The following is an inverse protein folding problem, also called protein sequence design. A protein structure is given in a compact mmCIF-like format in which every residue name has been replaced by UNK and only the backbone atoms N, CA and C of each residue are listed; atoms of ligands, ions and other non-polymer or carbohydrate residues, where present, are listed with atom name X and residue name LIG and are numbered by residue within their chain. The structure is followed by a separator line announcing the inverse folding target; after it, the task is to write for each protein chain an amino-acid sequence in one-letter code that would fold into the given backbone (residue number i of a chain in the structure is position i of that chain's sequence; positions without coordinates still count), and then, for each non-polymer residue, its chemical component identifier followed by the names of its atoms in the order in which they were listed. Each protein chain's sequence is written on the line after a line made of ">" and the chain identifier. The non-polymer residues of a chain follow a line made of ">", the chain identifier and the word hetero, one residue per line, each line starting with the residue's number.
data_IF_097142303701
#
_entry.id   IF_097142303701
#
_cell.length_a   1.000
_cell.length_b   1.000
_cell.length_c   1.000
_cell.angle_alpha   90.00
_cell.angle_beta   90.00
_cell.angle_gamma   90.00
#
_symmetry.space_group_name_H-M   'P 1'
#
loop_
_entity.id
_entity.type
_entity.pdbx_description
1 polymer ?
#
# COMPACT_ATOMS: atom_id res chain seq x y z
N UNK A 1 0.21 34.91 19.49
CA UNK A 1 -1.11 33.95 19.61
C UNK A 1 -0.81 32.70 18.86
N UNK A 2 -1.40 31.68 18.62
CA UNK A 2 -1.76 30.64 18.05
C UNK A 2 -1.64 31.46 15.69
N UNK A 3 -2.49 32.39 15.81
CA UNK A 3 -2.45 33.04 14.07
C UNK A 3 -1.08 33.33 14.38
N UNK A 4 -0.63 34.24 14.91
CA UNK A 4 0.99 34.35 14.45
C UNK A 4 1.60 34.13 14.42
N UNK A 5 1.72 32.54 15.13
CA UNK A 5 2.92 31.75 15.49
C UNK A 5 2.87 30.81 14.07
N UNK A 6 1.74 30.92 13.76
CA UNK A 6 1.37 29.60 12.56
C UNK A 6 1.52 30.66 11.16
N UNK A 7 1.68 31.63 11.07
CA UNK A 7 1.78 32.93 10.07
C UNK A 7 3.47 32.89 10.04
N UNK A 8 4.13 33.13 11.29
CA UNK A 8 5.02 33.46 10.92
C UNK A 8 5.87 31.60 10.06
N UNK A 9 5.50 30.57 11.27
CA UNK A 9 5.96 29.40 10.67
C UNK A 9 6.18 29.27 8.94
N UNK A 10 5.12 29.83 8.47
CA UNK A 10 4.60 29.72 6.94
C UNK A 10 5.70 30.83 6.38
N UNK A 11 6.55 31.51 6.68
CA UNK A 11 7.23 32.75 6.04
C UNK A 11 8.59 31.45 5.62
N UNK A 12 8.94 30.99 6.05
CA UNK A 12 10.46 30.22 5.48
C UNK A 12 11.26 30.75 5.47
N UNK A 13 11.34 31.71 6.41
CA UNK A 13 12.80 32.73 6.73
C UNK A 13 13.66 31.97 7.61
N UNK A 14 14.78 32.19 7.64
CA UNK A 14 16.16 31.58 8.23
C UNK A 14 15.85 31.84 9.88
N UNK A 15 15.12 32.76 10.68
CA UNK A 15 14.70 32.62 11.94
C UNK A 15 13.66 30.84 11.71
N UNK A 16 12.89 31.03 10.99
CA UNK A 16 12.12 30.07 11.20
C UNK A 16 13.04 28.33 11.47
N UNK A 17 13.90 28.22 9.89
CA UNK A 17 14.70 27.32 10.09
C UNK A 17 15.40 27.51 11.50
N UNK A 18 16.32 28.43 11.93
CA UNK A 18 17.13 28.43 12.95
C UNK A 18 16.21 27.65 14.23
N UNK A 19 15.05 28.28 14.45
CA UNK A 19 13.83 27.92 15.72
C UNK A 19 13.47 26.64 15.75
N UNK A 20 13.09 25.65 14.17
CA UNK A 20 12.79 24.32 13.85
C UNK A 20 14.21 23.25 14.58
N UNK A 21 15.43 23.65 13.72
CA UNK A 21 16.49 22.98 13.94
C UNK A 21 17.02 22.96 15.33
N UNK A 22 16.47 23.83 16.12
CA UNK A 22 16.70 24.33 17.47
C UNK A 22 16.26 23.30 18.39
N UNK A 23 14.84 22.48 17.89
CA UNK A 23 14.48 21.69 18.96
C UNK A 23 14.65 20.91 18.48
N UNK A 24 14.42 20.08 19.61
CA UNK A 24 15.03 18.34 20.22
C UNK A 24 13.81 17.80 19.97
N UNK A 25 14.84 16.04 19.21
CA UNK A 25 13.81 15.57 18.66
C UNK A 25 12.61 15.06 19.90
N UNK A 26 13.00 14.60 21.31
CA UNK A 26 12.01 14.79 22.39
C UNK A 26 10.82 15.55 22.52
N UNK A 27 10.54 16.94 21.87
CA UNK A 27 10.15 18.08 21.56
C UNK A 27 9.41 17.57 20.43
N UNK A 28 9.74 17.08 18.76
CA UNK A 28 9.18 16.67 17.72
C UNK A 28 8.20 15.94 17.95
N UNK A 29 9.06 14.69 18.18
CA UNK A 29 8.29 13.16 18.17
C UNK A 29 6.82 13.02 19.05
N UNK A 30 6.42 14.01 19.94
CA UNK A 30 4.91 13.54 20.60
C UNK A 30 3.99 14.62 19.42
N UNK A 31 4.86 15.26 18.83
CA UNK A 31 3.44 15.93 17.94
C UNK A 31 2.97 14.72 16.77
N UNK A 32 4.13 14.33 16.43
CA UNK A 32 3.89 13.30 15.29
C UNK A 32 2.72 12.18 15.69
N UNK A 33 2.30 11.88 17.23
CA UNK A 33 1.28 10.79 17.52
C UNK A 33 1.14 10.19 16.51
N UNK A 34 -0.17 9.63 16.32
CA UNK A 34 -0.53 8.65 15.19
C UNK A 34 -0.91 9.20 13.69
N UNK A 35 0.24 10.14 13.86
CA UNK A 35 -0.24 10.83 11.99
C UNK A 35 1.09 9.88 11.45
N UNK A 36 1.93 9.01 11.60
CA UNK A 36 2.77 8.16 10.75
C UNK A 36 1.37 6.69 9.96
N UNK A 37 0.59 6.82 11.11
CA UNK A 37 -0.30 5.93 10.63
C UNK A 37 -1.02 6.69 9.81
N UNK A 38 -1.59 7.38 9.76
CA UNK A 38 -2.65 8.08 8.54
C UNK A 38 -1.83 8.71 7.79
N UNK A 39 -0.09 8.67 7.54
CA UNK A 39 0.85 9.33 6.62
C UNK A 39 0.53 10.95 6.11
N UNK A 40 0.02 11.43 7.02
CA UNK A 40 -0.41 13.03 6.93
C UNK A 40 0.90 13.85 7.27
N UNK A 41 2.08 13.07 7.89
CA UNK A 41 3.08 14.15 8.87
C UNK A 41 4.73 13.28 8.00
N UNK A 42 4.55 12.05 7.30
CA UNK A 42 5.59 11.96 6.69
C UNK A 42 6.38 13.13 5.73
N UNK A 43 7.41 13.22 6.01
CA UNK A 43 7.91 14.57 4.74
C UNK A 43 7.49 13.96 3.36
N UNK A 44 6.86 15.04 2.95
CA UNK A 44 6.66 14.47 1.55
C UNK A 44 7.78 14.85 0.92
N UNK A 45 8.02 13.98 -0.64
CA UNK A 45 8.63 14.11 -1.23
C UNK A 45 8.39 15.50 -2.40
N UNK A 46 8.80 16.53 -2.49
CA UNK A 46 8.21 17.82 -3.45
C UNK A 46 9.27 17.60 -4.67
N UNK A 47 8.36 17.91 -5.45
CA UNK A 47 8.87 18.22 -7.10
C UNK A 47 9.25 19.42 -7.37
N UNK A 48 10.57 19.76 -6.55
CA UNK A 48 11.53 20.97 -6.55
C UNK A 48 12.22 21.11 -7.66
N UNK A 49 12.21 20.18 -8.78
CA UNK A 49 13.19 20.23 -10.36
C UNK A 49 14.94 20.28 -9.77
N UNK A 50 15.24 19.86 -8.22
CA UNK A 50 16.35 19.41 -8.53
C UNK A 50 16.61 17.74 -8.08
N UNK A 51 15.82 17.30 -7.08
CA UNK A 51 16.07 16.06 -6.74
C UNK A 51 15.04 15.07 -7.31
N UNK A 52 13.83 15.40 -7.03
CA UNK A 52 12.45 15.16 -8.07
C UNK A 52 11.94 16.47 -9.10
N UNK A 53 11.90 15.83 -10.05
CA UNK A 53 11.58 16.65 -11.17
C UNK A 53 10.02 17.15 -10.92
N UNK A 54 10.21 18.18 -11.50
CA UNK A 54 8.91 19.37 -11.65
C UNK A 54 7.72 18.20 -12.19
N UNK A 55 8.19 17.78 -12.66
CA UNK A 55 6.89 16.53 -13.40
C UNK A 55 6.76 15.43 -12.49
N UNK A 56 7.29 15.37 -11.90
CA UNK A 56 7.02 14.25 -11.22
C UNK A 56 7.79 12.29 -11.99
N UNK A 57 6.92 11.62 -12.09
CA UNK A 57 7.25 10.61 -12.78
C UNK A 57 7.04 10.55 -14.12
N UNK A 58 6.53 11.72 -14.25
CA UNK A 58 6.23 12.37 -16.03
C UNK A 58 7.41 12.81 -16.46
N UNK A 59 8.87 12.49 -16.20
CA UNK A 59 9.78 12.34 -16.71
C UNK A 59 10.50 12.42 -17.59
N UNK A 60 11.27 12.82 -18.58
CA UNK A 60 12.40 11.70 -19.03
C UNK A 60 14.01 11.87 -18.50
N UNK A 61 14.09 11.93 -17.67
CA UNK A 61 15.61 11.93 -16.71
C UNK A 61 15.43 11.13 -15.42
N UNK A 62 15.29 9.53 -15.80
CA UNK A 62 15.75 8.60 -15.03
C UNK A 62 16.44 8.04 -15.30
N UNK A 63 16.75 7.39 -13.76
CA UNK A 63 17.77 6.18 -14.29
C UNK A 63 17.45 5.09 -14.39
N UNK A 64 17.60 4.29 -15.85
CA UNK A 64 16.70 3.72 -16.52
C UNK A 64 17.17 2.34 -16.68
N UNK A 65 16.86 1.95 -15.34
CA UNK A 65 17.11 0.29 -14.85
C UNK A 65 15.95 -0.22 -15.14
N UNK A 66 15.78 -1.75 -14.84
CA UNK A 66 14.88 -2.73 -14.46
C UNK A 66 13.83 -2.76 -13.19
N UNK A 67 12.68 -2.05 -12.91
CA UNK A 67 12.05 -2.05 -12.33
C UNK A 67 11.37 -3.73 -12.02
N UNK A 68 10.84 -3.66 -10.30
CA UNK A 68 10.23 -4.78 -10.24
C UNK A 68 9.11 -4.26 -8.35
N UNK A 69 8.11 -3.49 -8.67
CA UNK A 69 6.98 -3.64 -8.12
C UNK A 69 5.96 -4.56 -8.06
N UNK A 70 5.95 -4.50 -6.69
CA UNK A 70 5.36 -5.83 -5.72
C UNK A 70 4.36 -4.95 -4.39
N UNK A 71 3.19 -5.38 -4.78
CA UNK A 71 2.44 -4.92 -3.45
C UNK A 71 1.19 -6.21 -3.38
N UNK A 72 0.59 -6.23 -1.72
CA UNK A 72 -0.07 -6.79 -1.01
C UNK A 72 -1.80 -6.54 -1.81
N UNK A 73 -3.15 -7.30 -1.70
CA UNK A 73 -4.09 -7.47 -2.19
C UNK A 73 -4.55 -6.35 -1.34
N UNK A 74 -4.28 -6.29 -0.10
CA UNK A 74 -5.01 -6.00 1.13
C UNK A 74 -4.01 -4.68 1.95
N UNK A 75 -2.81 -4.12 1.45
CA UNK A 75 -2.13 -3.31 1.95
C UNK A 75 -2.73 -2.57 2.96
N UNK A 76 -3.55 -1.85 2.71
CA UNK A 76 -4.39 -1.08 3.81
C UNK A 76 -5.18 -1.55 5.31
N UNK A 77 -5.46 -3.16 5.20
CA UNK A 77 -6.06 -3.21 6.62
C UNK A 77 -5.18 -3.37 7.61
N UNK A 78 -3.49 -3.06 7.58
CA UNK A 78 -2.94 -2.79 8.44
C UNK A 78 -3.27 -1.51 9.89
N UNK A 79 -2.89 -0.44 8.16
CA UNK A 79 -3.43 0.76 8.94
C UNK A 79 -4.87 0.95 9.12
N UNK A 80 -6.19 0.78 8.27
CA UNK A 80 -7.10 0.92 9.16
C UNK A 80 -7.13 0.07 10.43
N UNK A 81 -6.91 -1.40 10.69
CA UNK A 81 -6.37 -1.42 11.95
C UNK A 81 -6.44 -0.46 13.17
N UNK A 82 -5.30 0.41 12.48
CA UNK A 82 -4.34 1.24 14.00
C UNK A 82 -5.45 2.79 13.28
N UNK A 83 -6.49 2.91 12.45
CA UNK A 83 -6.91 4.16 12.35
C UNK A 83 -7.86 4.24 13.83
N UNK A 84 -7.32 5.54 14.68
CA UNK A 84 -8.44 5.61 15.66
C UNK A 84 -10.19 5.35 15.53
N UNK A 85 -10.71 4.91 14.98
CA UNK A 85 -11.74 4.42 14.24
C UNK A 85 -11.93 3.21 15.07
N UNK A 86 -11.08 2.47 14.51
CA UNK A 86 -10.71 0.80 14.66
C UNK A 86 -10.29 0.16 15.84
N UNK A 87 -9.12 1.15 16.18
CA UNK A 87 -7.85 0.65 16.92
C UNK A 87 -8.37 0.13 18.03
N UNK A 88 -9.12 0.60 19.08
CA UNK A 88 -9.98 0.00 20.24
C UNK A 88 -10.83 -1.12 20.22
N UNK A 89 -11.59 -1.46 19.07
CA UNK A 89 -12.28 -2.54 18.62
C UNK A 89 -11.28 -3.96 18.32
N UNK A 90 -10.53 -3.21 17.49
CA UNK A 90 -9.61 -4.25 17.23
C UNK A 90 -8.44 -5.08 18.20
N UNK A 91 -8.09 -4.00 19.40
CA UNK A 91 -7.20 -4.40 20.48
C UNK A 91 -8.07 -5.32 21.27
N UNK A 92 -9.18 -5.16 21.44
CA UNK A 92 -10.50 -6.16 22.59
C UNK A 92 -10.50 -6.51 21.67
N UNK A 93 -10.62 -7.05 20.52
CA UNK A 93 -11.26 -7.67 19.37
C UNK A 93 -13.25 -7.86 19.33
N UNK A 94 -13.47 -6.39 20.03
CA UNK A 94 -14.89 -6.23 20.04
C UNK A 94 -15.70 -6.08 18.29
N UNK A 95 -14.53 -6.08 17.28
CA UNK A 95 -14.72 -5.99 15.86
C UNK A 95 -15.38 -6.46 15.39
N UNK A 96 -15.00 -7.95 15.58
CA UNK A 96 -15.68 -9.16 15.27
C UNK A 96 -16.72 -9.34 15.70
N UNK A 97 -17.66 -8.22 16.52
CA UNK A 97 -18.67 -8.80 17.89
C UNK A 97 -20.02 -7.20 17.47
N UNK A 98 -19.61 -6.43 16.84
CA UNK A 98 -19.87 -5.57 16.05
C UNK A 98 -19.94 -5.33 14.45
N UNK A 99 -21.33 -6.13 13.78
CA UNK A 99 -21.22 -6.57 12.56
C UNK A 99 -20.98 -5.38 11.74
N UNK A 100 -22.19 -3.61 12.32
CA UNK A 100 -21.87 -2.54 11.63
C UNK A 100 -20.34 -2.09 11.94
N UNK A 101 -19.44 -2.18 13.14
CA UNK A 101 -18.22 -1.19 12.61
C UNK A 101 -17.09 -2.56 12.32
N UNK A 102 -17.15 -4.03 12.01
CA UNK A 102 -16.72 -4.43 10.97
C UNK A 102 -17.51 -4.38 9.27
N UNK A 103 -18.79 -3.82 8.78
CA UNK A 103 -18.79 -3.15 7.62
C UNK A 103 -18.17 -2.11 7.52
N UNK A 104 -17.62 -1.34 8.25
CA UNK A 104 -17.15 -0.21 8.07
C UNK A 104 -15.46 -0.31 7.98
N UNK A 105 -14.91 -1.15 8.63
CA UNK A 105 -13.55 -1.86 8.85
C UNK A 105 -13.39 -2.07 7.09
N UNK A 106 -14.61 -3.15 6.83
CA UNK A 106 -14.14 -3.42 5.15
C UNK A 106 -14.38 -2.69 4.60
N UNK A 107 -15.00 -1.60 4.60
CA UNK A 107 -15.18 -0.70 3.43
C UNK A 107 -14.25 -0.31 3.32
N UNK A 108 -13.48 0.46 4.49
CA UNK A 108 -12.04 1.37 4.48
C UNK A 108 -10.90 0.61 4.02
N UNK A 109 -10.75 -0.59 4.61
CA UNK A 109 -9.65 -1.34 4.34
C UNK A 109 -9.87 -1.69 2.51
N UNK A 110 -10.83 -1.76 2.28
CA UNK A 110 -10.96 -2.68 0.84
C UNK A 110 -10.39 -1.74 -0.19
N UNK A 111 -10.97 -0.73 0.31
CA UNK A 111 -10.96 0.40 -1.24
C UNK A 111 -9.70 1.38 -0.77
N UNK A 112 -9.46 1.40 0.29
CA UNK A 112 -8.08 1.80 0.56
C UNK A 112 -6.55 1.00 -0.22
N UNK A 113 -6.93 -0.27 0.15
CA UNK A 113 -5.77 -0.98 -0.49
C UNK A 113 -6.11 -0.99 -1.60
N UNK A 114 -7.03 -0.68 -2.58
CA UNK A 114 -7.23 -1.04 -4.05
C UNK A 114 -6.90 0.37 -4.45
N UNK A 115 -6.56 1.31 -3.50
CA UNK A 115 -6.26 2.63 -4.40
C UNK A 115 -4.50 2.36 -3.94
N UNK A 116 -4.54 2.21 -2.62
CA UNK A 116 -3.13 2.38 -2.94
C UNK A 116 -2.10 1.46 -3.38
N UNK A 117 -2.69 -0.14 -3.41
CA UNK A 117 -1.80 -1.06 -4.66
C UNK A 117 -1.95 -0.51 -6.09
N UNK A 118 -3.10 0.46 -6.63
CA UNK A 118 -3.08 0.80 -7.66
C UNK A 118 -1.96 2.16 -8.10
N UNK A 119 -2.00 3.10 -7.23
CA UNK A 119 -0.59 4.31 -7.23
C UNK A 119 0.66 3.54 -6.99
N UNK A 120 0.69 2.51 -6.00
CA UNK A 120 2.00 2.31 -6.22
C UNK A 120 2.56 1.52 -7.00
N UNK A 121 1.52 0.88 -8.12
CA UNK A 121 2.12 -0.31 -9.12
C UNK A 121 1.97 0.30 -10.36
N UNK A 122 0.84 -0.38 -10.93
CA UNK A 122 -0.04 0.48 -12.12
C UNK A 122 -0.34 1.39 -12.42
N UNK A 123 -0.58 2.38 -11.70
CA UNK A 123 -0.33 3.90 -11.84
C UNK A 123 0.89 4.12 -12.45
N UNK A 124 1.30 3.93 -11.88
CA UNK A 124 2.81 4.24 -11.34
C UNK A 124 3.42 3.76 -12.41
N UNK A 125 3.46 2.80 -12.69
CA UNK A 125 3.83 2.42 -14.60
C UNK A 125 3.27 2.40 -15.95
N UNK A 126 2.08 3.02 -15.61
CA UNK A 126 1.52 4.17 -16.47
C UNK A 126 1.54 5.41 -16.71
N UNK A 127 2.43 6.05 -15.89
CA UNK A 127 2.77 7.09 -15.98
C UNK A 127 4.54 7.20 -16.63
N UNK A 128 4.77 6.44 -15.80
CA UNK A 128 6.50 6.28 -16.62
C UNK A 128 6.59 5.33 -18.12
N UNK A 129 5.94 4.70 -18.09
CA UNK A 129 6.07 3.97 -19.49
C UNK A 129 6.33 4.70 -20.87
N UNK A 130 5.98 5.95 -21.25
CA UNK A 130 6.14 6.99 -22.45
C UNK A 130 7.39 7.27 -22.43
N UNK A 131 7.78 7.45 -21.21
CA UNK A 131 9.33 7.97 -21.13
C UNK A 131 10.35 6.60 -20.14
N UNK A 132 10.12 5.73 -20.38
CA UNK A 132 10.84 4.73 -19.46
C UNK A 132 10.97 3.27 -20.13
N UNK A 133 12.47 2.81 -20.65
CA UNK A 133 12.56 1.63 -21.79
C UNK A 133 13.15 0.56 -20.73
N UNK A 134 13.39 0.54 -19.84
CA UNK A 134 13.83 -0.47 -19.26
C UNK A 134 12.59 -1.33 -18.89
N UNK A 135 12.52 -2.63 -18.53
CA UNK A 135 11.34 -3.81 -18.51
C UNK A 135 10.37 -3.03 -16.93
N UNK A 136 9.37 -3.21 -16.43
CA UNK A 136 8.62 -2.73 -15.49
C UNK A 136 7.97 -3.79 -15.53
N UNK A 137 8.43 -4.72 -14.21
CA UNK A 137 7.81 -5.68 -13.83
C UNK A 137 7.04 -5.66 -12.51
N UNK A 138 5.17 -6.11 -12.21
CA UNK A 138 4.58 -5.95 -11.50
C UNK A 138 3.84 -7.23 -10.88
N UNK A 139 4.16 -7.10 -9.74
CA UNK A 139 3.13 -7.99 -8.68
C UNK A 139 2.18 -8.20 -7.71
N UNK A 140 1.27 -8.85 -7.62
CA UNK A 140 0.23 -8.89 -6.36
C UNK A 140 0.15 -10.27 -5.64
N UNK A 141 0.29 -9.56 -4.35
CA UNK A 141 0.39 -10.63 -3.71
C UNK A 141 -1.01 -10.84 -2.97
N UNK A 142 -1.59 -11.78 -3.50
CA UNK A 142 -2.93 -12.44 -2.40
C UNK A 142 -2.90 -13.09 -1.53
N UNK A 143 -1.84 -14.09 -1.16
CA UNK A 143 -1.59 -15.24 -0.24
C UNK A 143 -1.86 -14.03 1.31
N UNK A 144 -2.92 -14.62 1.97
CA UNK A 144 -3.32 -14.09 3.32
C UNK A 144 -4.87 -14.09 3.41
N UNK A 145 -5.45 -13.65 2.10
CA UNK A 145 -6.78 -13.14 1.57
C UNK A 145 -7.77 -14.67 1.63
N UNK A 146 -6.99 -15.72 1.45
CA UNK A 146 -8.09 -16.89 2.01
C UNK A 146 -8.01 -17.46 3.14
N UNK A 147 -8.55 -17.22 4.25
CA UNK A 147 -9.36 -18.02 5.42
C UNK A 147 -8.99 -19.53 5.74
N UNK A 148 -8.34 -20.32 4.50
CA UNK A 148 -8.09 -21.50 4.39
C UNK A 148 -6.83 -22.14 4.51
N UNK A 149 -5.90 -20.67 4.02
CA UNK A 149 -4.95 -21.33 3.53
C UNK A 149 -3.92 -20.20 4.49
N UNK A 150 -4.47 -19.49 5.05
CA UNK A 150 -4.26 -18.36 6.26
C UNK A 150 -4.69 -17.76 6.99
N UNK A 151 -5.33 -18.75 7.87
CA UNK A 151 -6.32 -18.04 8.70
C UNK A 151 -6.09 -17.06 10.07
N UNK A 152 -5.03 -17.36 10.00
CA UNK A 152 -4.79 -16.42 10.91
C UNK A 152 -5.15 -14.24 10.64
N UNK A 153 -4.05 -14.23 9.38
CA UNK A 153 -4.30 -13.27 8.60
C UNK A 153 -5.17 -12.63 8.24
N UNK A 154 -5.89 -13.87 7.72
CA UNK A 154 -7.14 -13.17 6.40
C UNK A 154 -8.42 -13.10 7.68
N UNK A 155 -8.35 -13.41 8.78
CA UNK A 155 -9.48 -13.04 9.98
C UNK A 155 -9.28 -11.29 10.14
N UNK A 156 -8.36 -10.71 9.78
CA UNK A 156 -8.57 -9.30 9.72
C UNK A 156 -6.92 -8.75 8.83
N UNK A 157 -6.37 -8.93 8.55
CA UNK A 157 -5.33 -8.03 7.78
C UNK A 157 -4.78 -8.68 6.08
N UNK A 158 -5.60 -9.66 6.03
CA UNK A 158 -5.68 -10.43 4.34
C UNK A 158 -3.94 -10.25 3.75
N UNK A 159 -3.64 -10.32 2.62
CA UNK A 159 -2.34 -9.75 2.36
C UNK A 159 -1.89 -8.39 2.64
N UNK A 160 -1.67 -8.28 3.55
CA UNK A 160 -1.47 -7.02 4.40
C UNK A 160 -0.23 -6.20 3.97
N UNK A 161 -0.33 -4.96 4.25
CA UNK A 161 1.48 -3.82 3.71
C UNK A 161 2.66 -4.77 4.43
N UNK A 162 3.80 -5.14 3.93
CA UNK A 162 4.99 -6.12 4.21
C UNK A 162 4.68 -7.59 3.93
N UNK A 163 3.77 -8.02 3.44
CA UNK A 163 3.25 -9.44 3.46
C UNK A 163 4.38 -10.16 2.78
N UNK A 164 5.27 -9.46 1.94
CA UNK A 164 6.47 -10.15 1.29
C UNK A 164 7.27 -10.20 2.03
N UNK A 165 7.31 -9.76 3.63
CA UNK A 165 8.41 -9.66 4.46
C UNK A 165 9.11 -11.70 4.66
N UNK A 166 7.44 -11.78 5.32
CA UNK A 166 7.37 -13.47 5.64
C UNK A 166 7.71 -14.35 4.39
N UNK A 167 7.63 -14.22 3.58
CA UNK A 167 7.94 -14.65 2.15
C UNK A 167 9.53 -14.65 1.92
N UNK A 168 10.14 -14.14 2.39
CA UNK A 168 11.42 -13.73 2.74
C UNK A 168 12.03 -14.44 3.85
N UNK A 169 12.02 -13.93 4.66
CA UNK A 169 11.75 -13.84 6.34
C UNK A 169 11.31 -13.56 7.03
N UNK A 170 10.11 -14.12 8.07
CA UNK A 170 9.34 -13.55 9.40
C UNK A 170 10.48 -12.82 9.95
N UNK A 171 10.29 -11.65 9.93
CA UNK A 171 10.36 -10.99 11.26
C UNK A 171 9.98 -11.24 12.32
N UNK A 172 10.63 -10.76 13.23
CA UNK A 172 10.44 -11.63 14.74
C UNK A 172 8.97 -10.88 15.40
N UNK A 173 8.72 -9.64 14.72
CA UNK A 173 7.66 -8.67 15.02
C UNK A 173 6.41 -9.51 14.74
N UNK A 174 6.52 -10.02 13.85
CA UNK A 174 5.42 -10.75 13.07
C UNK A 174 4.70 -12.18 13.24
N UNK A 175 5.96 -12.60 13.98
CA UNK A 175 5.01 -14.07 14.57
C UNK A 175 4.22 -13.72 15.42
N UNK A 176 3.74 -13.07 16.29
CA UNK A 176 2.84 -12.89 17.12
C UNK A 176 1.39 -12.62 16.30
N UNK A 177 0.98 -11.72 15.20
CA UNK A 177 -0.19 -11.55 14.44
C UNK A 177 -0.23 -12.81 13.03
N UNK A 178 1.09 -13.82 12.41
CA UNK A 178 0.68 -14.54 11.37
C UNK A 178 1.03 -15.69 11.40
N UNK A 179 0.69 -15.94 13.15
CA UNK A 179 0.63 -17.56 13.69
C UNK A 179 1.34 -18.43 12.82
N UNK A 180 0.95 -19.35 12.32
CA UNK A 180 1.57 -20.23 11.48
C UNK A 180 1.14 -20.50 9.91
N UNK A 181 0.56 -19.57 9.99
CA UNK A 181 0.17 -19.13 8.25
C UNK A 181 1.06 -19.60 7.07
N UNK A 182 2.50 -18.78 7.04
CA UNK A 182 3.49 -19.17 6.65
C UNK A 182 4.41 -20.81 6.16
N UNK A 183 4.09 -21.53 6.95
CA UNK A 183 4.22 -22.92 7.57
C UNK A 183 4.02 -24.13 6.19
N UNK A 184 2.60 -23.78 6.02
CA UNK A 184 2.28 -24.82 4.64
C UNK A 184 3.55 -25.04 4.21
N UNK A 185 2.63 -26.32 2.52
CA UNK A 185 3.44 -26.78 2.16
C UNK A 185 3.20 -25.41 0.62
N UNK A 186 2.45 -25.08 0.66
CA UNK A 186 2.10 -24.04 -0.45
C UNK A 186 2.83 -22.87 -0.26
N UNK A 187 2.16 -22.10 1.21
CA UNK A 187 3.37 -20.76 1.46
C UNK A 187 4.77 -20.96 0.95
N UNK A 188 5.46 -22.43 1.55
CA UNK A 188 7.06 -22.42 1.77
C UNK A 188 7.22 -22.50 0.28
N UNK A 189 6.41 -23.54 -1.00
CA UNK A 189 6.66 -23.22 -2.35
C UNK A 189 6.61 -21.96 -2.72
N UNK A 190 5.24 -20.81 -2.45
CA UNK A 190 5.56 -19.36 -3.19
C UNK A 190 6.46 -19.01 -2.51
N UNK A 191 7.21 -19.07 -0.87
CA UNK A 191 8.09 -18.48 -0.92
C UNK A 191 9.48 -18.79 -1.64
N UNK A 192 10.04 -19.98 -1.86
CA UNK A 192 10.83 -20.30 -2.29
C UNK A 192 11.22 -19.40 -3.87
N UNK A 193 9.72 -20.06 -4.50
CA UNK A 193 9.32 -19.18 -6.11
C UNK A 193 10.26 -17.47 -6.14
N UNK A 194 9.22 -17.35 -4.66
CA UNK A 194 9.35 -15.71 -4.83
C UNK A 194 10.97 -15.18 -4.55
N UNK A 195 11.76 -15.78 -4.06
CA UNK A 195 13.02 -15.83 -3.79
C UNK A 195 13.71 -15.93 -5.42
N UNK A 196 13.34 -16.68 -5.71
CA UNK A 196 14.09 -17.52 -6.97
C UNK A 196 13.41 -16.31 -7.98
N UNK A 197 12.76 -15.51 -8.32
CA UNK A 197 12.31 -14.41 -8.81
C UNK A 197 13.42 -13.41 -8.18
N UNK A 198 13.28 -13.06 -7.17
CA UNK A 198 14.40 -11.92 -6.51
C UNK A 198 15.62 -12.06 -7.02
N UNK A 199 15.88 -13.05 -6.51
CA UNK A 199 17.66 -13.38 -6.95
C UNK A 199 18.25 -13.31 -8.60
N UNK A 200 17.27 -13.86 -9.55
CA UNK A 200 17.12 -13.64 -10.86
C UNK A 200 16.93 -12.35 -11.57
N UNK A 201 16.01 -11.35 -10.20
CA UNK A 201 16.19 -10.03 -11.02
C UNK A 201 17.47 -9.18 -10.72
N UNK A 202 17.90 -9.68 -9.29
CA UNK A 202 18.80 -8.83 -8.77
C UNK A 202 20.20 -9.12 -9.54
N UNK A 203 20.38 -10.30 -10.14
CA UNK A 203 21.19 -11.17 -10.79
C UNK A 203 21.41 -10.15 -12.03
N UNK A 204 20.41 -10.41 -12.98
CA UNK A 204 20.31 -10.00 -14.55
C UNK A 204 19.18 -8.89 -15.06
N UNK A 205 18.53 -8.33 -14.16
CA UNK A 205 17.59 -7.37 -13.99
C UNK A 205 16.53 -7.89 -14.57
N UNK A 206 16.27 -9.44 -14.95
CA UNK A 206 14.85 -9.92 -15.18
C UNK A 206 14.60 -11.10 -14.77
N UNK A 207 13.28 -11.28 -13.75
CA UNK A 207 13.44 -12.10 -12.86
C UNK A 207 13.13 -13.66 -13.70
N UNK A 208 12.74 -13.59 -14.67
CA UNK A 208 12.67 -15.30 -15.45
C UNK A 208 13.71 -15.84 -15.09
N UNK A 209 13.40 -17.22 -14.81
CA UNK A 209 14.31 -18.77 -14.62
C UNK A 209 13.67 -19.96 -15.34
N UNK A 210 14.55 -20.52 -15.31
CA UNK A 210 13.73 -22.17 -16.35
C UNK A 210 12.85 -22.68 -15.39
N UNK A 211 12.74 -22.76 -13.60
CA UNK A 211 12.04 -23.79 -13.39
C UNK A 211 10.52 -22.68 -12.64
N UNK A 212 10.74 -21.21 -13.39
CA UNK A 212 9.72 -20.76 -12.62
C UNK A 212 8.21 -20.24 -13.45
N UNK A 213 7.09 -19.85 -13.55
CA UNK A 213 5.80 -19.27 -14.50
C UNK A 213 6.84 -17.90 -14.82
N UNK A 214 6.25 -17.95 -16.19
CA UNK A 214 6.83 -16.93 -16.94
C UNK A 214 6.44 -15.47 -15.96
N UNK A 215 7.21 -14.67 -15.83
CA UNK A 215 6.67 -13.33 -15.51
C UNK A 215 7.15 -11.99 -16.79
N UNK A 216 5.76 -11.70 -17.54
CA UNK A 216 5.92 -10.93 -18.73
C UNK A 216 6.08 -9.55 -17.95
N UNK A 217 6.83 -8.73 -18.69
CA UNK A 217 7.11 -7.57 -18.18
C UNK A 217 5.39 -6.45 -18.83
N UNK A 218 5.43 -5.54 -17.92
CA UNK A 218 4.12 -4.78 -18.15
C UNK A 218 4.38 -3.79 -18.83
N UNK A 219 3.32 -3.64 -19.80
CA UNK A 219 3.24 -2.15 -20.73
C UNK A 219 1.52 -2.02 -20.72
N UNK A 220 1.62 -0.89 -21.45
CA UNK A 220 0.43 -0.07 -21.40
C UNK A 220 -0.41 -0.96 -22.19
N UNK A 221 -0.07 -1.72 -22.99
CA UNK A 221 -0.67 -2.48 -24.13
C UNK A 221 -1.53 -3.91 -23.52
N UNK A 222 -1.13 -4.41 -22.82
CA UNK A 222 -0.85 -5.92 -22.03
C UNK A 222 -1.84 -5.70 -20.75
N UNK A 223 -1.17 -4.58 -19.91
CA UNK A 223 -1.14 -4.45 -18.34
C UNK A 223 -1.51 -5.49 -17.13
N UNK A 224 -0.23 -6.23 -18.03
CA UNK A 224 -0.16 -7.91 -17.25
C UNK A 224 0.74 -7.69 -15.51
N UNK A 225 0.10 -8.28 -14.42
CA UNK A 225 0.62 -8.62 -13.73
C UNK A 225 1.14 -9.95 -13.02
N UNK A 226 1.49 -10.37 -12.10
CA UNK A 226 2.06 -11.46 -11.99
C UNK A 226 1.09 -11.91 -10.67
N UNK A 227 0.12 -12.60 -10.26
CA UNK A 227 -0.69 -12.95 -9.37
C UNK A 227 0.44 -13.89 -8.48
N UNK A 228 0.39 -13.94 -7.06
CA UNK A 228 1.23 -14.96 -6.59
C UNK A 228 0.39 -14.95 -4.89
N UNK A 229 -0.05 -16.22 -5.10
CA UNK A 229 -1.07 -17.44 -4.15
C UNK A 229 -0.25 -18.17 -3.45
N UNK A 230 -1.12 -18.97 -2.53
CA UNK A 230 -1.22 -20.19 -2.60
C UNK A 230 -1.84 -21.11 -1.88
N UNK A 231 -2.41 -22.73 -1.95
CA UNK A 231 -3.41 -22.86 -0.84
C UNK A 231 -2.44 -23.71 -0.16
N UNK A 232 -2.82 -24.70 0.66
CA UNK A 232 -2.40 -25.59 1.83
C UNK A 232 -1.19 -26.61 0.66
N UNK A 233 -1.15 -26.62 -0.49
CA UNK A 233 -0.49 -27.31 -0.41
C UNK A 233 0.48 -27.02 -1.77
N UNK A 234 0.25 -26.27 -2.02
CA UNK A 234 0.81 -25.55 -4.01
C UNK A 234 0.99 -23.90 -3.80
N UNK A 235 2.24 -23.23 -4.75
CA UNK A 235 2.08 -22.24 -4.93
C UNK A 235 0.92 -22.15 -5.97
N UNK A 236 0.23 -20.97 -6.40
CA UNK A 236 -0.40 -20.23 -7.36
C UNK A 236 -0.09 -19.40 -7.53
N UNK A 237 0.64 -19.23 -9.08
CA UNK A 237 1.62 -17.92 -9.47
C UNK A 237 1.43 -18.24 -10.98
N UNK A 238 0.45 -17.29 -11.06
CA UNK A 238 -0.09 -17.04 -12.81
C UNK A 238 -0.06 -15.45 -13.49
N UNK A 239 0.12 -15.38 -14.39
CA UNK A 239 -0.26 -14.12 -14.95
C UNK A 239 -1.46 -13.76 -15.13
N UNK A 240 -1.90 -12.43 -14.70
CA UNK A 240 -3.45 -11.71 -14.72
C UNK A 240 -3.49 -10.13 -15.63
N UNK A 241 -4.35 -9.96 -15.54
CA UNK A 241 -4.52 -8.57 -16.07
C UNK A 241 -5.11 -7.20 -15.32
N UNK A 242 -4.54 -5.98 -14.69
CA UNK A 242 -4.91 -5.20 -13.92
C UNK A 242 -5.06 -4.06 -14.85
N UNK A 243 -6.48 -4.11 -15.07
CA UNK A 243 -7.08 -2.85 -16.11
C UNK A 243 -7.67 -1.44 -15.46
N UNK A 244 -7.78 -1.62 -13.78
CA UNK A 244 -8.63 -0.58 -13.19
C UNK A 244 -7.92 0.19 -13.04
N UNK A 245 -8.70 1.25 -12.89
CA UNK A 245 -8.79 2.99 -12.83
C UNK A 245 -9.01 3.36 -11.32
N UNK A 246 -8.40 4.40 -11.12
CA UNK A 246 -8.99 5.42 -9.77
C UNK A 246 -10.35 5.49 -10.10
N UNK A 247 -11.31 6.09 -11.13
CA UNK A 247 -12.48 6.20 -11.39
C UNK A 247 -13.46 4.87 -11.33
N UNK A 248 -12.84 3.82 -11.73
CA UNK A 248 -13.30 2.66 -11.56
C UNK A 248 -13.58 2.13 -9.88
N UNK A 249 -12.58 2.33 -9.28
CA UNK A 249 -12.61 1.99 -7.67
C UNK A 249 -13.55 3.08 -7.16
N UNK A 250 -13.66 4.52 -7.35
CA UNK A 250 -14.43 5.21 -6.66
C UNK A 250 -16.06 4.80 -7.20
N UNK A 251 -16.39 4.66 -8.80
CA UNK A 251 -17.71 4.05 -9.33
C UNK A 251 -17.90 2.68 -8.62
N UNK A 252 -16.87 1.38 -7.56
CA UNK A 252 -17.21 0.61 -6.98
C UNK A 252 -17.55 1.01 -5.30
N UNK A 253 -16.86 1.99 -5.22
CA UNK A 253 -17.57 2.63 -3.78
C UNK A 253 -18.75 3.37 -3.47
N UNK A 254 -18.75 4.01 -4.65
CA UNK A 254 -20.63 4.43 -5.05
C UNK A 254 -21.81 3.57 -5.33
N UNK A 255 -21.24 2.40 -5.96
CA UNK A 255 -21.91 1.32 -5.89
C UNK A 255 -22.26 0.33 -4.71
N UNK A 256 -21.30 0.50 -3.91
CA UNK A 256 -21.33 -0.34 -2.63
C UNK A 256 -22.80 -0.23 -1.71
N UNK A 257 -23.22 -1.44 -1.32
CA UNK A 257 -24.68 -1.16 -0.95
C UNK A 257 -24.58 -1.69 0.45
N UNK A 258 -23.35 -2.12 1.10
CA UNK A 258 -23.29 -2.79 2.50
C UNK A 258 -23.42 -1.66 3.40
N UNK A 259 -22.93 -0.34 3.22
CA UNK A 259 -23.34 1.10 4.04
C UNK A 259 -24.05 2.24 3.48
N UNK A 260 -24.97 2.83 4.18
CA UNK A 260 -25.63 3.56 3.94
C UNK A 260 -24.52 5.08 3.22
N UNK A 261 -25.15 5.61 2.14
CA UNK A 261 -24.29 6.76 1.81
C UNK A 261 -23.50 7.55 2.60
N UNK A 262 -24.52 8.16 4.10
CA UNK A 262 -23.95 8.98 5.28
C UNK A 262 -22.77 8.41 6.00
N UNK A 263 -22.58 7.01 6.17
CA UNK A 263 -21.42 6.02 6.66
C UNK A 263 -20.63 6.23 5.73
N UNK A 264 -20.29 5.86 4.31
CA UNK A 264 -19.44 6.15 3.59
C UNK A 264 -18.81 7.50 3.63
N UNK A 265 -20.20 8.65 3.27
CA UNK A 265 -19.43 9.98 3.50
C UNK A 265 -18.21 10.05 4.49
N UNK A 266 -18.91 9.51 5.64
CA UNK A 266 -17.91 10.13 6.89
C UNK A 266 -16.62 9.53 6.75
N UNK A 267 -16.93 8.00 6.33
CA UNK A 267 -15.53 7.39 5.99
C UNK A 267 -14.35 8.08 5.44
N UNK A 268 -15.02 8.53 4.18
CA UNK A 268 -14.10 9.01 3.22
C UNK A 268 -13.63 10.11 3.42
N UNK A 269 -14.34 11.17 4.20
CA UNK A 269 -13.65 12.31 4.68
C UNK A 269 -12.98 11.48 5.91
N UNK A 270 -13.05 11.13 7.06
CA UNK A 270 -12.19 10.96 8.06
C UNK A 270 -11.28 9.87 8.36
N UNK A 271 -11.21 8.75 7.21
CA UNK A 271 -10.74 7.98 7.29
C UNK A 271 -9.35 7.45 6.62
N UNK A 272 -10.09 7.62 4.86
CA UNK A 272 -9.70 7.56 3.58
C UNK A 272 -8.94 8.87 3.26
N UNK A 273 -9.61 10.04 3.22
CA UNK A 273 -8.74 11.23 2.52
C UNK A 273 -7.78 11.05 3.22
N UNK A 274 -6.58 12.24 2.88
CA UNK A 274 -5.54 13.23 3.54
C UNK A 274 -4.38 11.71 3.17
N UNK A 275 -3.96 10.88 2.15
CA UNK A 275 -3.10 10.15 1.93
C UNK A 275 -2.61 10.22 0.01
N UNK A 276 -1.41 10.22 -0.22
CA UNK A 276 -0.67 10.31 -0.88
C UNK A 276 -1.61 9.69 -2.18
N UNK A 277 -2.28 8.38 -1.94
CA UNK A 277 -2.72 7.54 -2.92
C UNK A 277 -4.64 8.27 -2.90
N UNK A 278 -4.87 9.02 -2.16
CA UNK A 278 -6.26 9.20 -2.06
C UNK A 278 -6.43 10.20 -2.85
N UNK A 279 -5.94 10.70 -3.87
CA UNK A 279 -6.40 12.88 -4.32
C UNK A 279 -7.89 12.49 -4.88
N UNK A 280 -8.19 11.15 -5.73
CA UNK A 280 -9.31 11.08 -6.05
C UNK A 280 -10.42 11.02 -5.46
N UNK A 281 -10.75 10.80 -3.97
CA UNK A 281 -11.28 10.79 -2.82
C UNK A 281 -11.22 12.26 -2.41
N UNK A 282 -10.05 12.45 -2.18
CA UNK A 282 -9.47 14.47 -1.76
C UNK A 282 -10.53 15.37 -2.42
N UNK A 283 -10.44 14.88 -3.73
CA UNK A 283 -10.79 15.86 -5.14
C UNK A 283 -12.45 16.10 -4.80
N UNK A 284 -13.21 14.53 -4.69
CA UNK A 284 -14.48 14.45 -4.89
C UNK A 284 -14.97 14.97 -2.88
N UNK A 285 -14.13 14.75 -1.89
CA UNK A 285 -14.37 14.97 -0.58
C UNK A 285 -14.67 16.07 0.26
N UNK A 286 -13.29 16.46 -0.22
CA UNK A 286 -12.26 17.85 0.28
C UNK A 286 -13.24 18.94 0.27
N UNK A 287 -13.38 19.88 1.41
CA UNK A 287 -14.14 20.57 1.78
C UNK A 287 -13.05 21.89 1.99
#
# INVERSE_FOLDING_TARGET
>A
DEAAAKEWLLTSGQDVQDYLHGLSADRLAPLMGNAGIRMAVFPHLYKDGEVIPEEGFDTKDYNDVPLLLVSGTSEFSLFTAFDKRFAAAVSDGSLFKDENLLKEFTYAETYDSQLYRLSNTVESARIMTENYSSPIYISQISFGDDGTSAPTVAGLLGAFHGIFEPLLQTPSNYATFIGDDFESAGAKELSKDFKAYLKQFVTTGDPNGDDLPKWEAWTASNQEVLSMDADLKKAKIEMSSDKETAEDILAKMEADATLSTAIKDELNKTVLNGRWFSSVIDAKYAE
#
